data_IF_808775325917
#
_entry.id   IF_808775325917
#
_cell.length_a   1.000
_cell.length_b   1.000
_cell.length_c   1.000
_cell.angle_alpha   90.00
_cell.angle_beta   90.00
_cell.angle_gamma   90.00
#
_symmetry.space_group_name_H-M   'P 1'
#
loop_
_entity.id
_entity.type
_entity.pdbx_description
1 polymer ?
#
# COMPACT_ATOMS: atom_id res chain seq x y z
N UNK A 1 13.19 41.62 -41.89
CA UNK A 1 12.08 41.55 -40.59
C UNK A 1 11.50 40.67 -40.21
N UNK A 2 10.41 40.01 -41.58
CA UNK A 2 9.46 38.63 -41.30
C UNK A 2 10.13 37.82 -41.04
N UNK A 3 11.27 37.17 -41.54
CA UNK A 3 12.24 35.92 -41.31
C UNK A 3 12.56 36.01 -39.95
N UNK A 4 12.80 37.02 -39.17
CA UNK A 4 13.65 37.10 -37.98
C UNK A 4 12.49 36.80 -36.81
N UNK A 5 11.21 37.29 -36.75
CA UNK A 5 9.79 36.92 -36.09
C UNK A 5 9.86 35.09 -35.84
N UNK A 6 9.87 34.44 -37.03
CA UNK A 6 9.48 33.25 -36.74
C UNK A 6 10.56 32.43 -36.35
N UNK A 7 11.74 32.73 -36.32
CA UNK A 7 12.53 31.86 -35.82
C UNK A 7 12.78 31.78 -34.27
N UNK A 8 12.47 33.29 -33.56
CA UNK A 8 11.95 33.73 -31.84
C UNK A 8 10.68 33.02 -32.17
N UNK A 9 10.08 32.88 -32.51
CA UNK A 9 8.59 32.14 -32.04
C UNK A 9 8.95 30.92 -32.17
N UNK A 10 9.73 29.77 -32.71
CA UNK A 10 9.92 28.77 -32.70
C UNK A 10 10.73 28.34 -31.64
N UNK A 11 11.95 29.25 -31.18
CA UNK A 11 12.90 29.16 -29.84
C UNK A 11 11.69 29.14 -28.86
N UNK A 12 10.59 30.23 -29.17
CA UNK A 12 9.58 30.54 -27.67
C UNK A 12 8.83 28.99 -27.29
N UNK A 13 8.62 28.91 -28.23
CA UNK A 13 8.00 27.52 -28.63
C UNK A 13 8.53 25.97 -27.78
N UNK A 14 10.13 25.94 -28.34
CA UNK A 14 11.00 25.20 -28.16
C UNK A 14 11.44 25.11 -26.47
N UNK A 15 11.66 26.74 -25.69
CA UNK A 15 11.54 26.63 -24.66
C UNK A 15 10.60 26.70 -23.69
N UNK A 16 9.45 26.51 -24.48
CA UNK A 16 8.07 26.02 -23.40
C UNK A 16 8.07 24.61 -23.38
N UNK A 17 8.38 23.78 -24.76
CA UNK A 17 8.43 22.71 -24.12
C UNK A 17 9.22 21.45 -23.78
N UNK A 18 10.75 22.53 -24.08
CA UNK A 18 11.91 21.99 -22.80
C UNK A 18 11.60 22.20 -21.59
N UNK A 19 10.75 23.05 -21.10
CA UNK A 19 10.16 23.43 -19.49
C UNK A 19 9.06 22.71 -18.87
N UNK A 20 8.72 22.31 -19.47
CA UNK A 20 6.93 21.68 -19.32
C UNK A 20 7.34 20.54 -18.20
N UNK A 21 8.28 19.46 -18.32
CA UNK A 21 8.59 18.61 -17.78
C UNK A 21 9.74 18.74 -16.06
N UNK A 22 10.46 19.96 -16.36
CA UNK A 22 11.54 20.27 -15.96
C UNK A 22 11.08 20.22 -13.84
N UNK A 23 10.21 20.34 -13.85
CA UNK A 23 9.40 21.29 -12.72
C UNK A 23 8.32 20.08 -12.12
N UNK A 24 7.76 19.21 -12.41
CA UNK A 24 6.93 18.00 -11.82
C UNK A 24 8.09 17.34 -10.70
N UNK A 25 9.51 18.13 -10.22
CA UNK A 25 10.60 17.52 -9.90
C UNK A 25 11.44 18.36 -9.00
N UNK A 26 11.07 19.54 -8.96
CA UNK A 26 11.54 20.22 -8.22
C UNK A 26 10.33 20.29 -6.98
N UNK A 27 10.50 18.87 -6.20
CA UNK A 27 10.75 18.93 -4.79
C UNK A 27 10.17 17.21 -4.65
N UNK A 28 10.89 16.76 -3.73
CA UNK A 28 10.87 15.26 -2.75
C UNK A 28 10.81 15.84 -1.45
N UNK A 29 10.28 16.95 -1.22
CA UNK A 29 9.82 17.58 0.17
C UNK A 29 8.14 17.21 0.67
N UNK A 30 8.24 16.21 0.76
CA UNK A 30 7.27 15.36 0.73
C UNK A 30 6.86 13.94 0.45
N UNK A 31 6.84 13.61 2.09
CA UNK A 31 7.12 11.83 1.88
C UNK A 31 5.15 11.65 1.28
N UNK A 32 5.78 11.16 -0.16
CA UNK A 32 4.32 11.43 -0.54
C UNK A 32 4.37 9.79 -1.91
N UNK A 33 5.38 8.87 -0.93
CA UNK A 33 4.52 7.52 -1.53
C UNK A 33 2.84 7.15 -1.12
N UNK A 34 2.06 7.31 -1.66
CA UNK A 34 0.89 6.38 -0.97
C UNK A 34 1.13 5.15 -1.40
N UNK A 35 1.83 4.44 -1.21
CA UNK A 35 2.16 2.92 -1.12
C UNK A 35 2.81 2.00 0.01
N UNK A 36 1.46 1.69 0.41
CA UNK A 36 2.05 0.89 1.89
C UNK A 36 3.49 -0.44 1.27
N UNK A 37 4.07 -0.05 2.18
CA UNK A 37 5.83 -0.55 2.16
C UNK A 37 7.08 0.79 2.30
N UNK A 38 7.75 0.50 2.92
CA UNK A 38 9.30 1.53 3.16
C UNK A 38 9.03 1.18 1.99
N UNK A 39 9.41 2.49 1.51
CA UNK A 39 10.03 2.90 0.32
C UNK A 39 11.75 2.47 0.47
N UNK A 40 12.13 1.23 0.01
CA UNK A 40 13.73 0.73 0.17
C UNK A 40 14.51 2.44 -0.57
N UNK A 41 16.17 2.50 0.02
CA UNK A 41 16.73 3.37 -0.07
C UNK A 41 17.02 3.66 -1.48
N UNK A 42 16.87 2.42 -2.53
CA UNK A 42 16.93 2.05 -4.06
C UNK A 42 16.23 2.39 -4.77
N UNK A 43 15.12 2.64 -4.08
CA UNK A 43 13.64 3.15 -5.02
C UNK A 43 13.71 4.99 -4.99
N UNK A 44 14.38 5.62 -3.72
CA UNK A 44 14.81 7.04 -3.39
C UNK A 44 15.85 7.42 -4.75
N UNK A 45 16.69 6.33 -4.88
CA UNK A 45 17.70 6.46 -5.54
C UNK A 45 17.70 6.74 -6.77
N UNK A 46 17.10 5.71 -7.45
CA UNK A 46 16.38 5.35 -8.88
C UNK A 46 15.40 6.46 -8.87
N UNK A 47 14.43 6.76 -8.24
CA UNK A 47 13.78 8.25 -8.41
C UNK A 47 14.55 9.23 -8.52
N UNK A 48 15.36 9.75 -7.74
CA UNK A 48 16.34 11.05 -7.89
C UNK A 48 17.23 11.25 -9.27
N UNK A 49 17.73 9.76 -9.45
CA UNK A 49 18.42 9.50 -11.08
C UNK A 49 17.36 9.81 -12.31
N UNK A 50 16.31 9.62 -11.97
CA UNK A 50 15.31 9.70 -12.88
C UNK A 50 15.18 11.00 -13.15
N UNK A 51 15.11 11.85 -12.08
CA UNK A 51 14.65 13.07 -12.42
C UNK A 51 15.72 14.09 -12.54
N UNK A 52 17.45 14.05 -12.20
CA UNK A 52 18.03 14.18 -12.52
C UNK A 52 18.90 14.55 -14.32
N UNK A 53 18.45 12.90 -14.98
CA UNK A 53 18.30 12.40 -16.22
C UNK A 53 17.62 13.57 -17.09
N UNK A 54 16.03 13.90 -16.73
CA UNK A 54 15.43 14.56 -17.08
C UNK A 54 15.60 16.20 -17.18
N UNK A 55 16.18 16.28 -15.57
CA UNK A 55 16.94 18.06 -15.79
C UNK A 55 18.32 18.19 -16.82
N UNK A 56 19.00 17.00 -16.98
CA UNK A 56 20.04 17.09 -18.14
C UNK A 56 19.74 16.96 -19.16
N UNK A 57 18.82 16.36 -19.76
CA UNK A 57 17.89 16.38 -21.08
C UNK A 57 17.25 17.93 -21.51
N UNK A 58 17.36 18.99 -20.68
CA UNK A 58 16.18 19.84 -21.04
C UNK A 58 17.42 20.92 -20.80
N UNK A 59 18.10 21.01 -19.89
CA UNK A 59 18.97 22.26 -20.47
C UNK A 59 20.32 21.81 -21.72
N UNK A 60 20.55 20.56 -21.25
CA UNK A 60 21.04 20.07 -23.10
C UNK A 60 20.13 20.81 -24.11
N UNK A 61 18.79 20.40 -24.32
CA UNK A 61 18.06 21.14 -25.77
C UNK A 61 18.18 22.00 -25.60
N UNK A 62 18.20 23.07 -24.34
CA UNK A 62 18.26 24.51 -24.37
C UNK A 62 19.61 25.34 -25.23
N UNK A 63 20.69 24.71 -24.87
CA UNK A 63 21.88 24.92 -25.00
C UNK A 63 21.89 24.52 -25.80
N UNK A 64 21.52 23.27 -26.99
CA UNK A 64 21.92 22.98 -28.71
C UNK A 64 21.07 23.92 -28.93
N UNK A 65 19.82 24.55 -28.51
CA UNK A 65 19.09 25.11 -29.15
C UNK A 65 19.71 26.59 -29.67
N UNK A 66 20.48 27.24 -28.79
CA UNK A 66 20.96 28.43 -28.50
C UNK A 66 22.52 28.17 -29.74
N UNK A 67 23.08 27.07 -29.65
CA UNK A 67 24.42 26.88 -30.31
C UNK A 67 24.17 26.45 -31.45
N UNK A 68 23.11 25.85 -32.00
CA UNK A 68 22.62 25.82 -32.99
C UNK A 68 21.70 27.21 -34.20
N UNK A 69 21.50 27.97 -32.94
CA UNK A 69 21.06 29.32 -33.86
C UNK A 69 21.76 30.50 -34.08
N UNK A 70 22.78 30.91 -35.78
CA UNK A 70 23.70 31.54 -36.17
C UNK A 70 23.08 32.80 -35.75
N UNK A 71 21.52 33.27 -35.37
CA UNK A 71 21.82 34.48 -35.11
C UNK A 71 21.51 35.09 -33.62
N UNK A 72 20.88 33.48 -32.94
CA UNK A 72 21.20 33.98 -31.31
C UNK A 72 23.02 34.40 -30.96
N UNK A 73 23.49 33.28 -31.90
CA UNK A 73 25.15 33.23 -31.49
C UNK A 73 25.77 35.02 -31.96
N UNK A 74 24.92 35.09 -32.77
CA UNK A 74 25.58 36.67 -33.60
C UNK A 74 25.43 37.39 -32.50
N UNK A 75 23.72 37.87 -31.97
CA UNK A 75 23.50 38.42 -30.95
C UNK A 75 24.31 38.39 -29.93
N UNK A 76 24.51 37.22 -29.66
CA UNK A 76 25.54 37.15 -27.98
C UNK A 76 26.92 37.05 -27.95
N UNK A 77 27.45 37.13 -29.74
CA UNK A 77 28.70 37.79 -29.61
C UNK A 77 28.89 39.36 -29.98
N UNK A 78 27.54 40.05 -30.24
CA UNK A 78 27.53 41.52 -30.61
C UNK A 78 27.78 41.59 -29.25
N UNK A 79 27.18 41.20 -28.07
CA UNK A 79 26.47 41.65 -26.77
C UNK A 79 28.28 41.39 -25.98
N UNK A 80 28.15 41.06 -26.17
CA UNK A 80 30.08 40.18 -25.48
C UNK A 80 29.37 39.14 -24.72
N UNK A 81 28.99 38.36 -24.57
CA UNK A 81 28.63 37.00 -23.90
C UNK A 81 29.02 36.01 -24.17
N UNK A 82 29.72 35.89 -25.09
CA UNK A 82 30.31 34.73 -25.65
C UNK A 82 31.07 33.70 -24.56
N UNK A 83 31.97 34.33 -23.52
CA UNK A 83 32.56 34.01 -22.77
C UNK A 83 31.56 32.91 -21.47
N UNK A 84 30.28 34.10 -21.16
CA UNK A 84 29.12 33.35 -20.71
C UNK A 84 28.69 32.53 -20.88
N UNK A 85 28.46 32.48 -22.06
CA UNK A 85 28.14 31.24 -22.38
C UNK A 85 28.84 29.56 -22.84
N UNK A 86 30.19 30.12 -22.85
CA UNK A 86 30.98 28.69 -22.40
C UNK A 86 31.32 28.31 -21.03
N UNK A 87 31.34 29.27 -20.34
CA UNK A 87 31.00 29.08 -18.07
C UNK A 87 29.91 28.21 -18.14
N UNK A 88 28.65 28.71 -18.90
CA UNK A 88 27.20 27.87 -18.93
C UNK A 88 27.09 26.58 -19.40
N UNK A 89 27.93 26.64 -20.40
CA UNK A 89 28.17 24.93 -21.34
C UNK A 89 29.08 23.98 -20.32
N UNK A 90 30.34 24.82 -19.91
CA UNK A 90 31.41 24.06 -18.96
C UNK A 90 30.56 23.65 -17.88
N UNK A 91 29.70 24.90 -16.69
CA UNK A 91 28.76 24.57 -15.68
C UNK A 91 28.06 23.07 -16.10
N UNK A 92 27.38 22.87 -17.14
CA UNK A 92 26.50 21.79 -17.45
C UNK A 92 27.27 20.76 -17.84
N UNK A 93 28.14 20.65 -18.55
CA UNK A 93 29.33 19.74 -18.66
C UNK A 93 29.27 18.61 -16.90
N UNK A 94 30.15 19.57 -15.98
CA UNK A 94 30.33 19.16 -14.88
C UNK A 94 29.23 18.47 -14.20
N UNK A 95 27.61 18.88 -14.50
CA UNK A 95 26.41 18.57 -14.32
C UNK A 95 26.35 16.98 -14.66
N UNK A 96 26.56 16.91 -16.04
CA UNK A 96 26.97 15.52 -16.73
C UNK A 96 28.00 14.29 -16.12
N UNK A 97 29.06 14.99 -15.71
CA UNK A 97 29.69 14.14 -15.00
C UNK A 97 29.63 13.75 -13.56
N UNK A 98 29.05 14.49 -13.36
CA UNK A 98 28.37 14.11 -11.93
C UNK A 98 27.34 13.23 -11.58
N UNK A 99 26.41 13.33 -12.73
CA UNK A 99 25.29 12.60 -12.95
C UNK A 99 25.47 11.16 -13.48
N UNK A 100 26.54 11.25 -14.07
CA UNK A 100 27.07 9.73 -14.11
C UNK A 100 28.33 8.85 -13.42
N UNK A 101 28.60 9.58 -12.64
CA UNK A 101 28.97 9.28 -10.90
C UNK A 101 28.21 8.84 -10.24
N UNK A 102 26.95 9.59 -9.98
CA UNK A 102 25.70 9.04 -9.53
C UNK A 102 25.21 7.69 -9.61
N UNK A 103 25.26 7.38 -11.02
CA UNK A 103 24.80 6.10 -11.70
C UNK A 103 25.60 5.21 -11.33
N UNK A 104 26.61 5.08 -11.41
CA UNK A 104 27.62 4.37 -11.03
C UNK A 104 27.97 3.90 -9.63
N UNK A 105 27.69 5.63 -8.70
CA UNK A 105 27.12 4.99 -7.20
C UNK A 105 25.92 3.65 -6.98
N UNK A 106 25.01 4.23 -8.07
CA UNK A 106 23.83 3.38 -8.05
C UNK A 106 24.16 1.64 -8.14
N UNK A 107 24.50 1.85 -9.66
CA UNK A 107 24.87 0.20 -9.67
C UNK A 107 25.92 -0.32 -8.47
N UNK A 108 26.74 0.20 -7.72
CA UNK A 108 27.31 -0.44 -6.69
C UNK A 108 27.06 -0.03 -5.47
N UNK A 109 25.53 -0.21 -5.52
CA UNK A 109 24.43 -0.27 -4.31
C UNK A 109 24.83 0.95 -3.15
N UNK A 110 25.76 1.73 -3.70
CA UNK A 110 25.85 2.53 -2.30
C UNK A 110 25.01 4.06 -3.17
N UNK A 111 23.28 3.59 -2.33
CA UNK A 111 21.88 4.62 -2.31
C UNK A 111 21.78 5.91 -1.86
N UNK A 112 22.75 5.73 -0.95
CA UNK A 112 23.00 7.37 -0.04
C UNK A 112 24.09 7.99 -1.16
N UNK A 113 25.13 7.77 -1.73
CA UNK A 113 26.17 8.28 -2.87
C UNK A 113 25.61 8.38 -3.67
N UNK A 114 24.82 7.74 -4.44
CA UNK A 114 23.80 8.29 -5.51
C UNK A 114 23.07 9.15 -5.65
N UNK A 115 21.91 9.52 -4.30
CA UNK A 115 21.02 10.11 -3.67
C UNK A 115 22.33 11.69 -3.80
N UNK A 116 22.75 11.40 -3.09
CA UNK A 116 23.94 13.35 -2.95
C UNK A 116 24.66 13.70 -4.10
N UNK A 117 25.01 12.63 -4.90
CA UNK A 117 25.62 13.11 -6.64
C UNK A 117 24.44 13.69 -7.51
N UNK A 118 23.07 12.92 -7.43
CA UNK A 118 22.21 13.46 -8.18
C UNK A 118 21.74 15.07 -7.85
N UNK A 119 21.73 15.08 -6.78
CA UNK A 119 21.57 16.84 -6.37
C UNK A 119 22.61 17.28 -6.36
N UNK A 120 23.66 16.88 -6.23
CA UNK A 120 24.83 17.70 -6.86
C UNK A 120 24.73 18.17 -8.09
N UNK A 121 24.78 17.36 -9.14
CA UNK A 121 24.56 17.34 -10.94
C UNK A 121 22.93 18.08 -11.03
N UNK A 122 21.53 18.28 -10.40
CA UNK A 122 20.96 18.90 -9.97
C UNK A 122 21.20 20.49 -10.10
N UNK A 123 21.81 20.79 -8.85
CA UNK A 123 22.65 22.04 -8.72
C UNK A 123 23.25 22.54 -10.04
N UNK A 124 24.18 22.11 -10.51
CA UNK A 124 24.86 22.15 -11.68
C UNK A 124 24.06 22.55 -12.74
N UNK A 125 22.78 21.80 -12.99
CA UNK A 125 22.03 22.13 -14.34
C UNK A 125 21.23 23.46 -14.12
N UNK A 126 20.90 23.39 -12.74
CA UNK A 126 19.89 24.76 -12.11
C UNK A 126 20.76 25.87 -12.70
N UNK A 127 22.08 26.05 -12.47
CA UNK A 127 22.95 26.92 -12.26
C UNK A 127 23.41 27.49 -13.83
N UNK A 128 23.63 26.20 -14.94
CA UNK A 128 23.60 26.33 -16.29
C UNK A 128 22.56 26.77 -16.83
N UNK A 129 21.08 26.74 -16.29
CA UNK A 129 20.25 26.90 -16.68
C UNK A 129 19.75 28.35 -16.78
N UNK A 130 20.00 29.17 -15.27
CA UNK A 130 20.37 30.57 -15.12
C UNK A 130 20.85 30.92 -15.84
N UNK A 131 22.18 30.79 -15.85
CA UNK A 131 23.15 31.72 -16.68
C UNK A 131 22.52 31.89 -18.18
N UNK A 132 21.99 30.71 -18.36
CA UNK A 132 21.50 30.53 -20.35
C UNK A 132 20.45 31.40 -20.98
N UNK A 133 19.79 31.61 -19.55
CA UNK A 133 18.44 31.94 -19.26
C UNK A 133 18.76 33.70 -19.08
N UNK A 134 19.69 34.09 -18.61
CA UNK A 134 20.71 35.08 -18.18
C UNK A 134 20.93 36.08 -19.67
N UNK A 135 21.37 35.31 -20.34
CA UNK A 135 21.95 35.39 -21.36
C UNK A 135 20.86 36.09 -22.67
N UNK A 136 20.44 34.96 -22.90
CA UNK A 136 18.74 35.08 -23.25
C UNK A 136 18.36 36.48 -22.81
N UNK A 137 18.38 36.72 -21.75
CA UNK A 137 17.36 37.90 -21.54
C UNK A 137 18.43 39.62 -21.39
N UNK A 138 19.70 39.33 -21.45
CA UNK A 138 20.45 40.34 -22.14
C UNK A 138 20.48 40.49 -23.30
N UNK A 139 20.31 39.84 -24.38
CA UNK A 139 20.04 39.68 -25.96
C UNK A 139 18.63 40.28 -26.34
N UNK A 140 18.02 40.20 -25.34
CA UNK A 140 16.64 41.05 -25.51
C UNK A 140 15.64 39.65 -25.83
N UNK A 141 15.90 38.45 -25.90
CA UNK A 141 14.93 37.41 -26.74
C UNK A 141 13.95 37.00 -25.37
N UNK A 142 14.20 37.05 -23.85
CA UNK A 142 13.43 37.45 -22.92
C UNK A 142 13.67 38.53 -22.42
N UNK A 143 12.37 38.94 -21.37
CA UNK A 143 12.33 39.79 -20.50
C UNK A 143 12.56 39.41 -19.00
N UNK A 144 13.29 40.20 -18.29
CA UNK A 144 13.32 39.45 -16.96
C UNK A 144 12.79 39.04 -16.36
N UNK A 145 11.63 39.76 -16.00
CA UNK A 145 10.39 39.82 -15.20
C UNK A 145 9.89 38.36 -15.20
N UNK A 146 9.66 38.14 -16.69
CA UNK A 146 8.84 36.51 -16.96
C UNK A 146 10.38 35.80 -16.61
N UNK A 147 11.29 35.67 -16.47
CA UNK A 147 12.24 34.64 -15.99
C UNK A 147 11.86 34.28 -14.69
N UNK A 148 11.44 35.40 -13.53
CA UNK A 148 11.77 35.47 -12.38
C UNK A 148 10.37 34.99 -11.87
N UNK A 149 9.26 35.09 -12.49
CA UNK A 149 8.43 34.13 -12.90
C UNK A 149 7.78 33.27 -12.94
N UNK A 150 8.44 32.54 -13.82
CA UNK A 150 8.39 31.53 -14.37
C UNK A 150 8.36 30.18 -13.23
N UNK A 151 9.19 30.31 -12.58
CA UNK A 151 9.09 29.25 -11.22
C UNK A 151 8.26 29.62 -10.18
N UNK A 152 7.65 30.14 -10.12
CA UNK A 152 6.17 30.17 -9.78
C UNK A 152 4.84 29.34 -10.59
N UNK A 153 4.35 30.07 -12.18
CA UNK A 153 3.47 29.21 -12.62
C UNK A 153 3.90 27.22 -12.42
N UNK A 154 5.42 27.16 -12.41
CA UNK A 154 5.83 25.84 -11.83
C UNK A 154 5.26 25.15 -10.67
N UNK A 155 4.98 25.93 -9.64
CA UNK A 155 5.24 25.37 -8.13
C UNK A 155 3.09 25.66 -8.70
N UNK A 156 2.42 26.69 -8.99
CA UNK A 156 1.58 25.84 -9.14
C UNK A 156 0.82 24.75 -10.01
N UNK A 157 1.73 24.39 -11.03
CA UNK A 157 1.69 23.58 -11.62
C UNK A 157 1.04 21.81 -11.28
N UNK A 158 2.54 22.20 -9.83
CA UNK A 158 3.19 21.35 -9.20
C UNK A 158 1.94 21.16 -7.89
N UNK A 159 1.63 22.11 -7.18
CA UNK A 159 0.62 21.72 -6.54
C UNK A 159 -0.93 21.63 -6.81
N UNK A 160 -1.53 22.36 -8.25
CA UNK A 160 -2.60 21.55 -8.63
C UNK A 160 -2.26 19.76 -9.02
N UNK A 161 -1.16 19.46 -9.52
CA UNK A 161 -0.87 17.96 -9.96
C UNK A 161 -0.82 17.14 -8.41
N UNK A 162 -0.68 17.55 -6.91
CA UNK A 162 -0.46 17.74 -5.94
C UNK A 162 -2.43 17.49 -5.41
N UNK A 163 -2.88 18.39 -5.77
CA UNK A 163 -4.33 18.25 -5.54
C UNK A 163 -4.73 17.03 -5.93
N UNK A 164 -4.83 17.05 -7.41
CA UNK A 164 -5.18 15.63 -8.05
C UNK A 164 -5.07 14.46 -7.41
N UNK A 165 -3.66 14.33 -7.20
CA UNK A 165 -3.44 12.81 -6.46
C UNK A 165 -3.92 12.63 -4.93
N UNK A 166 -4.21 13.84 -4.27
CA UNK A 166 -4.43 13.78 -2.87
C UNK A 166 -6.30 13.57 -2.84
N UNK A 167 -7.11 13.97 -3.84
CA UNK A 167 -8.44 13.44 -4.03
C UNK A 167 -8.26 12.15 -4.39
N UNK A 168 -7.39 11.56 -5.60
CA UNK A 168 -7.51 10.49 -5.63
C UNK A 168 -7.44 9.37 -4.46
N UNK A 169 -6.38 10.40 -3.61
CA UNK A 169 -5.94 8.91 -2.08
C UNK A 169 -7.08 9.24 -1.34
N UNK A 170 -7.81 10.24 -1.09
CA UNK A 170 -8.83 10.41 -0.14
C UNK A 170 -9.92 9.68 -0.60
N UNK A 171 -10.26 9.91 -1.90
CA UNK A 171 -11.61 8.88 -2.20
C UNK A 171 -11.14 7.17 -1.87
N UNK A 172 -9.46 7.25 -2.00
CA UNK A 172 -9.77 5.55 -2.17
C UNK A 172 -9.60 5.26 -0.21
N UNK A 173 -9.20 6.21 0.29
CA UNK A 173 -9.74 5.71 1.72
C UNK A 173 -11.07 5.71 2.05
N UNK A 174 -11.54 6.89 1.86
CA UNK A 174 -13.37 7.02 2.04
C UNK A 174 -13.80 5.91 1.69
N UNK A 175 -13.49 5.06 0.52
CA UNK A 175 -14.10 4.00 -0.40
C UNK A 175 -14.24 3.43 0.67
N UNK A 176 -13.10 2.88 1.46
CA UNK A 176 -12.76 1.21 1.56
C UNK A 176 -13.25 1.87 3.37
N UNK A 177 -13.26 2.98 4.04
CA UNK A 177 -13.39 3.03 5.48
C UNK A 177 -14.50 4.21 5.86
N UNK A 178 -15.18 4.10 4.75
CA UNK A 178 -16.11 4.65 4.93
C UNK A 178 -16.39 6.55 5.70
N UNK A 179 -14.89 6.78 5.78
CA UNK A 179 -15.04 8.35 6.78
C UNK A 179 -15.48 9.42 5.45
N UNK A 180 -16.26 10.23 6.30
CA UNK A 180 -16.77 11.37 5.35
C UNK A 180 -15.48 12.14 5.63
N UNK A 181 -14.85 12.86 3.57
CA UNK A 181 -13.70 13.90 3.81
C UNK A 181 -14.32 14.81 2.94
N UNK A 182 -15.64 15.09 3.12
CA UNK A 182 -15.81 16.17 2.75
C UNK A 182 -15.50 17.83 2.55
N UNK A 183 -15.34 18.17 4.04
CA UNK A 183 -14.26 19.09 4.74
C UNK A 183 -13.04 19.31 4.02
N UNK A 184 -12.31 18.14 3.97
CA UNK A 184 -11.26 17.72 3.28
C UNK A 184 -11.08 17.94 1.73
N UNK A 185 -12.29 17.82 1.39
CA UNK A 185 -11.95 18.22 -0.16
C UNK A 185 -12.59 19.33 -0.55
N UNK A 186 -13.36 19.74 0.32
CA UNK A 186 -13.65 21.50 -0.05
C UNK A 186 -12.53 22.17 -0.07
N UNK A 187 -11.70 21.80 0.94
CA UNK A 187 -10.55 22.90 1.20
C UNK A 187 -9.45 22.46 0.02
N UNK A 188 -9.66 21.18 -0.52
CA UNK A 188 -8.53 21.05 -1.86
C UNK A 188 -9.39 21.46 -3.26
N UNK A 189 -10.63 21.71 -3.19
CA UNK A 189 -11.10 22.61 -4.14
C UNK A 189 -11.27 23.97 -4.09
N UNK A 190 -11.11 24.82 -3.34
CA UNK A 190 -10.60 26.35 -2.56
C UNK A 190 -8.68 26.12 -3.36
N UNK A 191 -8.13 25.53 -2.66
CA UNK A 191 -7.31 25.55 -3.00
C UNK A 191 -6.68 25.57 -4.76
N UNK A 192 -7.51 24.63 -5.31
CA UNK A 192 -7.35 24.63 -6.67
C UNK A 192 -8.08 26.06 -7.62
N UNK A 193 -9.54 26.71 -6.57
CA UNK A 193 -9.21 27.56 -7.26
C UNK A 193 -8.60 28.81 -7.21
N UNK A 194 -7.87 29.12 -5.78
CA UNK A 194 -6.38 30.01 -5.94
C UNK A 194 -5.88 29.68 -6.82
N UNK A 195 -5.12 28.63 -7.29
CA UNK A 195 -4.26 27.87 -8.48
C UNK A 195 -4.66 28.60 -9.93
N UNK A 196 -5.63 29.58 -10.03
CA UNK A 196 -5.88 29.68 -11.88
C UNK A 196 -4.46 30.22 -12.24
N UNK A 197 -4.13 29.20 -13.11
CA UNK A 197 -3.08 29.52 -13.87
C UNK A 197 -2.96 30.62 -14.90
N UNK A 198 -4.18 30.81 -15.13
CA UNK A 198 -4.66 31.79 -16.29
C UNK A 198 -4.38 33.51 -15.76
N UNK A 199 -4.81 33.61 -14.77
CA UNK A 199 -4.50 34.54 -13.89
C UNK A 199 -3.24 35.03 -13.59
N UNK A 200 -2.65 33.73 -13.26
CA UNK A 200 -1.11 33.81 -12.87
C UNK A 200 -0.21 34.63 -13.84
N UNK A 201 -0.20 33.62 -14.98
CA UNK A 201 0.11 34.20 -16.26
C UNK A 201 0.19 35.73 -16.48
N UNK A 202 -1.44 36.22 -16.20
CA UNK A 202 -1.38 37.53 -16.34
C UNK A 202 -0.91 38.42 -15.40
N UNK A 203 -0.71 38.26 -13.92
CA UNK A 203 0.00 39.09 -13.12
C UNK A 203 1.42 38.86 -13.47
N UNK A 204 2.06 37.99 -14.12
CA UNK A 204 3.30 37.94 -14.54
C UNK A 204 3.85 38.80 -15.20
N UNK A 205 2.54 38.75 -16.50
CA UNK A 205 2.88 39.72 -17.30
C UNK A 205 3.20 40.77 -17.32
N UNK A 206 2.06 41.43 -15.99
CA UNK A 206 2.49 42.72 -15.47
C UNK A 206 3.36 42.64 -14.72
N UNK A 207 4.37 41.74 -14.02
CA UNK A 207 5.64 42.29 -13.51
C UNK A 207 4.56 42.06 -11.75
N UNK A 208 3.47 41.57 -11.49
CA UNK A 208 3.24 41.48 -10.38
C UNK A 208 3.62 39.72 -9.65
N UNK A 209 4.80 39.41 -9.37
CA UNK A 209 5.57 38.39 -8.84
C UNK A 209 4.84 38.35 -7.42
N UNK A 210 5.05 39.00 -6.59
CA UNK A 210 4.26 39.01 -5.20
C UNK A 210 3.25 38.63 -5.20
N UNK A 211 1.76 38.57 -6.07
CA UNK A 211 0.92 38.42 -5.79
C UNK A 211 0.77 36.75 -6.33
N UNK A 212 1.51 36.59 -7.06
CA UNK A 212 1.85 35.34 -7.97
C UNK A 212 1.69 34.12 -6.71
N UNK A 213 3.27 34.59 -5.83
CA UNK A 213 4.07 33.88 -4.82
C UNK A 213 2.85 33.60 -3.68
N UNK A 214 2.17 35.03 -3.17
CA UNK A 214 1.16 34.57 -2.39
C UNK A 214 -0.14 33.74 -2.54
N UNK A 215 -0.43 33.66 -3.81
CA UNK A 215 -1.60 32.79 -3.94
C UNK A 215 -1.38 31.82 -3.99
N UNK A 216 -0.24 31.19 -4.37
CA UNK A 216 0.56 29.80 -3.86
C UNK A 216 0.68 29.54 -2.51
N UNK A 217 1.26 30.50 -1.39
CA UNK A 217 1.29 30.37 -0.38
C UNK A 217 0.28 29.96 0.04
N UNK A 218 -1.07 31.02 -0.15
CA UNK A 218 -2.22 30.62 0.31
C UNK A 218 -3.29 29.02 -0.22
N UNK A 219 -2.66 28.92 -1.13
CA UNK A 219 -3.16 27.22 -1.63
C UNK A 219 -2.74 26.56 -1.03
N UNK A 220 -1.15 26.30 -0.33
CA UNK A 220 -0.40 25.77 -0.04
C UNK A 220 -0.99 25.53 1.64
N UNK A 221 -1.48 26.68 2.24
CA UNK A 221 -2.22 26.52 3.49
C UNK A 221 -3.28 25.31 3.45
N UNK A 222 -4.22 26.09 2.26
CA UNK A 222 -5.35 24.61 2.31
C UNK A 222 -5.58 23.12 2.19
N UNK A 223 -3.94 23.20 1.31
CA UNK A 223 -3.00 21.83 1.37
C UNK A 223 -3.34 20.92 2.31
N UNK A 224 -2.39 21.73 3.26
CA UNK A 224 -2.00 21.21 4.55
C UNK A 224 -2.82 20.86 5.39
N UNK A 225 -4.18 22.38 5.17
CA UNK A 225 -5.10 22.25 5.85
C UNK A 225 -5.96 20.50 5.67
N UNK A 226 -6.17 20.32 4.75
CA UNK A 226 -6.67 19.14 4.06
C UNK A 226 -6.12 18.14 4.14
N UNK A 227 -5.12 18.10 4.91
CA UNK A 227 -4.49 16.78 4.98
C UNK A 227 -4.75 16.43 6.63
N UNK A 228 -4.49 17.90 7.09
CA UNK A 228 -4.92 17.68 8.67
C UNK A 228 -6.17 17.38 9.09
N UNK A 229 -7.13 17.72 8.39
CA UNK A 229 -8.74 17.42 8.25
C UNK A 229 -8.86 15.73 8.17
N UNK A 230 -7.93 15.35 7.04
CA UNK A 230 -8.09 13.81 6.66
C UNK A 230 -7.50 13.10 7.80
N UNK A 231 -6.27 13.33 8.42
CA UNK A 231 -5.86 12.95 10.06
C UNK A 231 -6.47 12.90 11.09
N UNK A 232 -7.47 13.82 11.13
CA UNK A 232 -8.12 13.84 12.50
C UNK A 232 -9.20 12.99 12.02
N UNK A 233 -9.93 12.66 11.22
CA UNK A 233 -11.21 11.73 10.79
C UNK A 233 -10.64 10.55 10.87
N UNK A 234 -9.80 10.03 10.26
CA UNK A 234 -8.71 8.50 10.10
C UNK A 234 -8.78 8.47 11.87
N UNK A 235 -8.49 9.24 12.53
CA UNK A 235 -7.87 9.18 14.51
C UNK A 235 -9.91 8.96 14.78
N UNK A 236 -10.23 9.90 14.57
CA UNK A 236 -12.04 9.59 15.10
C UNK A 236 -12.05 8.19 15.12
N UNK A 237 -12.43 8.04 13.62
CA UNK A 237 -12.83 6.68 13.04
C UNK A 237 -12.36 4.96 13.95
N UNK A 238 -10.69 5.23 13.51
CA UNK A 238 -10.06 4.39 14.77
C UNK A 238 -10.31 4.24 16.34
N UNK A 239 -10.29 5.47 16.68
CA UNK A 239 -10.55 5.68 18.74
C UNK A 239 -12.26 4.91 18.05
N UNK A 240 -13.21 5.38 17.19
CA UNK A 240 -14.55 4.71 17.68
C UNK A 240 -14.73 2.65 17.66
N UNK A 241 -13.69 2.83 16.47
CA UNK A 241 -13.48 1.32 16.06
C UNK A 241 -12.97 0.77 17.38
N UNK A 242 -11.92 0.82 18.25
CA UNK A 242 -11.62 0.74 19.45
C UNK A 242 -12.27 0.54 20.18
N UNK A 243 -13.34 1.53 20.60
CA UNK A 243 -14.59 1.43 21.44
C UNK A 243 -15.46 0.58 20.77
N UNK A 244 -15.57 0.40 19.86
CA UNK A 244 -17.00 -0.55 19.31
C UNK A 244 -16.27 -1.83 19.45
N UNK A 245 -15.16 -2.03 19.26
CA UNK A 245 -14.23 -3.34 19.70
C UNK A 245 -14.09 -3.95 20.96
N UNK A 246 -14.10 -2.97 22.10
CA UNK A 246 -13.82 -2.84 23.38
C UNK A 246 -15.59 -3.50 23.79
N UNK A 247 -16.31 -2.99 23.02
CA UNK A 247 -17.65 -3.22 23.79
C UNK A 247 -18.23 -4.61 23.24
N UNK A 248 -17.65 -5.02 22.24
CA UNK A 248 -18.24 -6.13 21.44
C UNK A 248 -17.17 -7.57 22.80
N UNK A 249 -16.60 -6.70 23.25
CA UNK A 249 -15.40 -8.15 24.15
C UNK A 249 -16.00 -7.86 25.23
N UNK A 250 -16.15 -6.73 25.79
CA UNK A 250 -17.75 -6.72 27.60
C UNK A 250 -18.46 -7.88 27.23
N UNK A 251 -18.83 -7.80 26.07
CA UNK A 251 -20.57 -8.87 25.70
C UNK A 251 -19.75 -10.00 25.50
N UNK A 252 -18.91 -10.87 25.06
CA UNK A 252 -17.91 -11.41 24.83
C UNK A 252 -18.17 -12.01 26.20
N UNK A 253 -17.30 -11.53 27.29
CA UNK A 253 -17.37 -11.45 28.48
C UNK A 253 -18.30 -11.49 29.41
N UNK A 254 -19.42 -11.05 29.42
CA UNK A 254 -20.36 -11.45 30.05
C UNK A 254 -21.32 -12.91 29.71
N UNK A 255 -21.34 -12.81 28.24
CA UNK A 255 -21.64 -14.12 27.59
C UNK A 255 -21.00 -15.82 28.29
N UNK A 256 -19.51 -15.39 28.44
CA UNK A 256 -18.50 -16.64 29.16
C UNK A 256 -18.74 -16.60 30.76
N UNK A 257 -18.96 -15.56 31.30
CA UNK A 257 -19.53 -15.93 32.79
C UNK A 257 -21.06 -16.16 33.01
N UNK A 258 -22.18 -15.91 31.94
CA UNK A 258 -23.48 -16.06 32.29
C UNK A 258 -23.21 -17.73 32.12
N UNK A 259 -22.61 -18.33 31.18
CA UNK A 259 -22.66 -20.05 30.66
C UNK A 259 -21.84 -20.66 31.88
N UNK A 260 -20.83 -19.93 32.56
CA UNK A 260 -19.52 -20.76 33.59
C UNK A 260 -20.37 -20.62 34.63
N UNK A 261 -21.17 -19.55 35.02
CA UNK A 261 -22.14 -19.60 36.36
C UNK A 261 -23.45 -21.07 35.96
N UNK A 262 -24.09 -20.55 34.48
CA UNK A 262 -25.32 -22.03 34.65
C UNK A 262 -24.81 -23.22 34.51
N UNK A 263 -23.11 -23.83 34.55
CA UNK A 263 -22.59 -25.18 34.82
C UNK A 263 -21.95 -25.21 36.17
N UNK A 264 -21.93 -23.89 37.16
CA UNK A 264 -21.24 -24.22 38.33
C UNK A 264 -20.18 -24.22 38.42
N UNK A 265 -19.26 -24.04 37.35
CA UNK A 265 -18.43 -23.54 36.99
C UNK A 265 -17.43 -22.15 37.59
N UNK A 266 -16.39 -21.90 38.26
CA UNK A 266 -15.66 -21.07 38.68
C UNK A 266 -15.09 -20.25 37.91
N UNK A 267 -14.99 -19.06 37.26
CA UNK A 267 -14.31 -18.44 36.20
C UNK A 267 -13.39 -18.70 36.30
N UNK A 268 -12.63 -17.96 37.99
CA UNK A 268 -10.95 -18.35 38.06
C UNK A 268 -10.01 -19.96 37.79
N UNK A 269 -11.39 -20.85 37.69
CA UNK A 269 -10.97 -21.93 37.69
C UNK A 269 -10.88 -22.46 36.15
N UNK A 270 -12.00 -21.65 35.25
CA UNK A 270 -11.28 -21.68 34.05
C UNK A 270 -10.08 -21.33 33.45
N UNK A 271 -9.83 -20.22 33.65
CA UNK A 271 -8.89 -19.11 33.20
C UNK A 271 -7.79 -19.77 34.07
N UNK A 272 -7.21 -20.25 35.03
CA UNK A 272 -6.30 -20.71 35.88
C UNK A 272 -5.46 -21.74 34.11
N UNK A 273 -6.17 -22.65 33.59
CA UNK A 273 -5.39 -23.22 32.64
C UNK A 273 -4.83 -22.61 31.40
N UNK A 274 -5.28 -21.30 31.30
CA UNK A 274 -4.46 -20.07 30.36
C UNK A 274 -3.57 -19.18 31.14
N UNK A 275 -2.69 -19.71 32.51
CA UNK A 275 -1.55 -19.11 33.02
C UNK A 275 -2.17 -18.07 34.06
N UNK A 276 -3.63 -17.91 33.59
CA UNK A 276 -4.40 -16.73 34.71
C UNK A 276 -4.37 -17.27 36.24
N UNK A 277 -4.27 -16.88 37.12
CA UNK A 277 -4.43 -16.80 38.40
C UNK A 277 -6.30 -16.29 38.96
N UNK A 278 -6.45 -15.22 38.21
CA UNK A 278 -7.85 -14.34 38.54
C UNK A 278 -8.13 -14.32 36.99
N UNK A 279 -9.56 -14.73 36.74
CA UNK A 279 -10.37 -14.10 35.56
C UNK A 279 -9.62 -12.83 35.27
N UNK A 280 -9.94 -11.67 36.49
CA UNK A 280 -10.08 -10.32 36.56
C UNK A 280 -8.68 -9.77 35.66
N UNK A 281 -7.18 -10.53 35.91
CA UNK A 281 -5.41 -10.80 35.25
C UNK A 281 -5.87 -10.84 33.78
N UNK A 282 -6.29 -11.63 33.26
CA UNK A 282 -6.80 -12.36 31.70
C UNK A 282 -7.21 -11.46 31.11
N UNK A 283 -8.99 -10.17 31.64
CA UNK A 283 -9.36 -9.32 31.07
C UNK A 283 -8.22 -8.07 31.15
N UNK A 284 -7.46 -8.06 32.16
CA UNK A 284 -6.69 -7.06 32.24
C UNK A 284 -5.66 -6.35 31.06
N UNK A 285 -4.96 -7.83 30.69
CA UNK A 285 -4.45 -8.23 30.23
C UNK A 285 -4.75 -7.26 28.43
N UNK A 286 -6.15 -8.18 28.02
CA UNK A 286 -6.67 -7.70 26.98
C UNK A 286 -6.70 -6.62 27.25
N UNK A 287 -7.80 -5.51 27.64
CA UNK A 287 -7.44 -4.07 27.90
C UNK A 287 -6.08 -3.43 27.69
N UNK A 288 -4.99 -3.60 28.49
CA UNK A 288 -3.66 -3.49 28.44
C UNK A 288 -2.85 -3.15 26.90
N UNK A 289 -3.10 -4.37 25.84
CA UNK A 289 -2.66 -4.69 24.79
C UNK A 289 -3.41 -3.72 23.99
N UNK A 290 -4.97 -3.33 24.13
CA UNK A 290 -6.08 -2.80 23.40
C UNK A 290 -5.29 -1.08 23.54
N UNK A 291 -4.99 -0.88 24.81
CA UNK A 291 -4.78 0.59 24.98
C UNK A 291 -3.46 0.76 24.65
N UNK A 292 -2.68 -0.60 24.58
CA UNK A 292 -1.03 -0.03 23.82
C UNK A 292 -1.50 0.17 22.12
N UNK A 293 -2.43 -0.49 21.88
CA UNK A 293 -2.49 0.00 20.44
C UNK A 293 -2.98 0.87 20.36
N UNK A 294 -3.69 1.53 20.98
CA UNK A 294 -4.25 2.79 20.74
C UNK A 294 -3.49 3.88 21.07
N UNK A 295 -2.63 3.93 21.89
CA UNK A 295 -1.20 4.52 22.14
C UNK A 295 -0.47 4.76 21.05
N UNK A 296 -0.30 3.70 20.60
CA UNK A 296 0.78 3.54 19.68
C UNK A 296 0.14 3.97 18.19
N UNK A 297 -1.20 3.61 17.94
CA UNK A 297 -2.19 4.26 16.96
C UNK A 297 -1.69 6.10 16.61
N UNK A 298 -2.35 6.93 18.18
CA UNK A 298 -2.66 7.82 18.13
C UNK A 298 -1.22 8.91 17.74
N UNK A 299 0.13 8.09 18.37
CA UNK A 299 1.45 8.71 18.18
C UNK A 299 2.17 8.61 16.76
N UNK A 300 2.15 7.05 16.10
CA UNK A 300 2.61 7.08 15.08
C UNK A 300 1.61 6.93 13.45
N UNK A 301 0.67 6.85 13.88
CA UNK A 301 -0.88 7.07 12.62
C UNK A 301 -0.37 5.54 11.74
N UNK A 302 0.07 4.83 12.36
CA UNK A 302 0.37 3.71 11.83
C UNK A 302 -0.76 2.12 12.27
N UNK A 303 -0.99 1.39 11.82
CA UNK A 303 -1.58 0.29 12.17
C UNK A 303 -1.21 -0.83 12.20
N UNK A 304 -0.05 -1.59 12.89
CA UNK A 304 0.07 -2.97 12.26
C UNK A 304 -1.28 -3.93 12.79
N UNK A 305 -1.76 -3.88 10.83
CA UNK A 305 -3.06 -4.81 11.38
C UNK A 305 -2.93 -6.39 11.86
N UNK A 306 -2.08 -6.65 11.98
CA UNK A 306 -1.81 -8.13 12.94
C UNK A 306 -1.73 -8.21 14.18
N UNK A 307 -2.20 -6.99 14.96
CA UNK A 307 -2.13 -6.72 16.34
C UNK A 307 -3.33 -6.91 16.63
N UNK A 308 -4.01 -6.30 15.84
CA UNK A 308 -5.89 -6.61 16.00
C UNK A 308 -6.59 -7.98 15.87
N UNK A 309 -5.65 -8.36 14.67
CA UNK A 309 -6.20 -9.64 14.23
C UNK A 309 -5.33 -10.80 15.46
N UNK A 310 -4.45 -10.84 16.00
CA UNK A 310 -3.76 -11.10 16.97
C UNK A 310 -4.63 -11.56 18.41
N UNK A 311 -5.19 -10.46 18.34
CA UNK A 311 -6.19 -10.13 19.87
C UNK A 311 -7.76 -11.34 19.46
N UNK A 312 -8.02 -11.08 18.02
CA UNK A 312 -8.90 -11.53 17.68
C UNK A 312 -8.91 -12.68 17.36
N UNK A 313 -7.74 -13.59 17.35
CA UNK A 313 -7.40 -15.00 17.07
C UNK A 313 -7.70 -15.50 18.36
N UNK A 314 -6.96 -14.60 19.85
CA UNK A 314 -7.02 -15.07 20.50
C UNK A 314 -8.38 -15.27 21.20
N UNK A 315 -9.37 -14.56 21.10
CA UNK A 315 -10.60 -14.60 21.49
C UNK A 315 -11.27 -15.88 21.03
N UNK A 316 -11.61 -16.01 19.52
CA UNK A 316 -12.20 -17.65 18.95
C UNK A 316 -11.37 -18.55 19.66
N UNK A 317 -10.23 -18.54 20.24
CA UNK A 317 -9.63 -20.08 20.88
C UNK A 317 -10.45 -19.92 22.51
N UNK A 318 -10.34 -19.09 22.75
CA UNK A 318 -11.20 -18.93 24.14
C UNK A 318 -12.45 -19.29 24.06
N UNK A 319 -13.41 -18.63 22.87
CA UNK A 319 -14.87 -18.59 22.85
C UNK A 319 -14.57 -20.55 22.42
N UNK A 320 -13.91 -21.09 21.53
CA UNK A 320 -13.77 -21.79 21.40
C UNK A 320 -14.17 -23.31 21.76
N UNK A 321 -13.10 -22.77 23.18
CA UNK A 321 -12.93 -23.98 24.12
C UNK A 321 -13.72 -24.02 25.10
N UNK A 322 -14.36 -22.81 25.35
CA UNK A 322 -15.65 -22.83 26.41
C UNK A 322 -17.19 -23.88 25.63
N UNK A 323 -16.84 -23.06 24.14
CA UNK A 323 -18.29 -24.24 23.56
C UNK A 323 -17.99 -26.00 23.63
N UNK A 324 -16.78 -26.09 23.90
CA UNK A 324 -16.20 -27.67 23.61
C UNK A 324 -16.79 -27.87 25.53
N UNK A 325 -16.30 -27.43 26.37
CA UNK A 325 -16.20 -27.65 27.64
C UNK A 325 -17.57 -27.58 27.90
N UNK A 326 -18.40 -26.84 27.62
CA UNK A 326 -20.25 -26.60 27.49
C UNK A 326 -20.97 -27.99 27.25
N UNK A 327 -20.05 -28.77 25.88
CA UNK A 327 -20.68 -29.91 25.63
C UNK A 327 -19.76 -31.37 26.49
N UNK A 328 -18.46 -31.12 26.56
CA UNK A 328 -17.73 -32.36 27.33
C UNK A 328 -18.73 -33.23 28.20
N UNK A 329 -19.25 -34.53 27.74
CA UNK A 329 -19.66 -35.26 28.68
C UNK A 329 -18.30 -36.29 28.58
N UNK A 330 -18.28 -36.76 29.84
CA UNK A 330 -17.12 -38.09 29.90
C UNK A 330 -17.43 -38.94 28.90
N UNK A 331 -16.87 -39.46 28.17
CA UNK A 331 -17.03 -40.58 26.90
C UNK A 331 -16.00 -40.30 25.91
N UNK A 332 -16.28 -41.70 24.74
CA UNK A 332 -15.19 -42.28 23.91
C UNK A 332 -15.64 -41.62 22.98
N UNK A 333 -14.96 -40.59 21.93
CA UNK A 333 -15.24 -40.61 20.58
C UNK A 333 -14.38 -41.51 19.36
N UNK A 334 -15.56 -41.65 18.52
CA UNK A 334 -15.18 -42.59 17.44
C UNK A 334 -15.81 -41.78 16.60
N UNK A 335 -15.12 -42.07 15.28
CA UNK A 335 -15.45 -41.67 13.83
C UNK A 335 -14.96 -42.61 12.84
N UNK A 336 -16.46 -42.87 12.22
CA UNK A 336 -16.46 -43.82 11.35
C UNK A 336 -16.73 -42.63 9.82
N UNK A 337 -15.68 -43.65 8.81
CA UNK A 337 -15.45 -41.75 7.53
C UNK A 337 -15.74 -43.59 6.41
N UNK A 338 -16.77 -42.85 5.42
CA UNK A 338 -17.42 -43.82 4.59
C UNK A 338 -16.56 -42.99 2.70
N UNK A 339 -16.42 -43.59 2.01
CA UNK A 339 -16.27 -42.75 0.92
C UNK A 339 -16.71 -43.50 -0.57
N UNK A 340 -18.00 -42.97 -1.49
CA UNK A 340 -18.57 -43.82 -2.33
C UNK A 340 -17.61 -42.70 -3.22
N UNK A 341 -17.59 -43.09 -4.76
CA UNK A 341 -17.56 -42.45 -5.95
C UNK A 341 -18.52 -42.64 -6.69
N UNK A 342 -19.19 -41.07 -7.00
CA UNK A 342 -20.00 -40.93 -7.51
C UNK A 342 -19.96 -41.06 -8.99
N UNK A 343 -18.93 -40.44 -10.03
CA UNK A 343 -18.83 -40.55 -11.05
C UNK A 343 -17.36 -40.13 -11.36
N UNK A 344 -16.10 -40.32 -12.57
CA UNK A 344 -15.52 -40.74 -12.70
C UNK A 344 -14.96 -40.77 -14.72
N UNK A 345 -13.86 -39.62 -14.82
CA UNK A 345 -13.84 -39.33 -16.06
C UNK A 345 -12.69 -39.64 -16.25
N UNK A 346 -12.22 -40.85 -16.80
CA UNK A 346 -10.68 -41.20 -16.93
C UNK A 346 -10.00 -40.41 -18.84
N UNK A 347 -8.88 -39.26 -18.58
CA UNK A 347 -8.65 -39.28 -19.55
C UNK A 347 -7.24 -39.52 -19.81
N UNK A 348 -6.69 -40.12 -20.43
CA UNK A 348 -5.35 -40.78 -20.28
C UNK A 348 -4.75 -41.75 -19.29
N UNK A 349 -3.82 -40.79 -18.82
CA UNK A 349 -3.31 -41.46 -16.80
C UNK A 349 -3.87 -40.65 -15.93
N UNK A 350 -4.65 -39.76 -16.34
CA UNK A 350 -5.77 -39.03 -14.75
C UNK A 350 -6.97 -39.01 -14.87
N UNK A 351 -7.79 -39.04 -13.66
CA UNK A 351 -8.75 -39.48 -13.12
C UNK A 351 -9.42 -38.10 -13.14
N UNK A 352 -10.58 -37.50 -13.29
CA UNK A 352 -11.33 -36.97 -12.48
C UNK A 352 -12.42 -37.42 -12.06
N UNK A 353 -12.70 -37.60 -10.57
CA UNK A 353 -13.58 -38.49 -9.93
C UNK A 353 -14.11 -37.31 -9.01
N UNK A 354 -15.45 -37.15 -9.01
CA UNK A 354 -16.11 -36.83 -7.70
C UNK A 354 -16.12 -38.24 -6.35
N UNK A 355 -16.13 -37.73 -5.14
CA UNK A 355 -16.42 -38.43 -3.71
C UNK A 355 -17.42 -37.92 -3.15
N UNK A 356 -18.25 -38.34 -2.44
CA UNK A 356 -19.14 -38.53 -1.39
C UNK A 356 -18.53 -38.79 -0.58
N UNK A 357 -18.24 -38.07 0.69
CA UNK A 357 -17.66 -38.41 1.79
C UNK A 357 -18.28 -38.65 2.99
N UNK A 358 -18.29 -39.36 3.55
CA UNK A 358 -19.73 -39.33 4.76
C UNK A 358 -18.71 -40.08 6.06
N UNK A 359 -19.48 -38.75 6.82
CA UNK A 359 -18.61 -38.69 8.46
C UNK A 359 -19.50 -39.25 9.41
N UNK A 360 -19.31 -40.09 10.12
CA UNK A 360 -20.69 -40.56 11.18
C UNK A 360 -19.90 -40.40 12.51
N UNK A 361 -20.12 -39.81 13.38
CA UNK A 361 -19.90 -40.00 14.90
C UNK A 361 -20.60 -41.13 15.33
N UNK A 362 -19.24 -42.27 15.60
CA UNK A 362 -20.30 -43.78 16.26
C UNK A 362 -19.64 -43.18 18.07
N UNK A 363 -19.00 -42.43 18.32
CA UNK A 363 -18.92 -41.81 19.91
C UNK A 363 -20.03 -41.53 20.45
N UNK A 364 -19.92 -41.63 21.71
CA UNK A 364 -20.52 -41.16 22.37
C UNK A 364 -20.63 -39.45 23.21
N UNK A 365 -19.55 -38.56 22.34
CA UNK A 365 -19.14 -37.67 22.52
C UNK A 365 -19.50 -36.57 21.58
N UNK A 366 -19.95 -35.56 21.40
CA UNK A 366 -20.14 -34.40 20.49
C UNK A 366 -18.48 -34.17 19.57
N UNK A 367 -18.58 -34.39 18.55
CA UNK A 367 -17.01 -34.33 17.73
C UNK A 367 -17.32 -32.65 17.26
N UNK A 368 -16.13 -31.93 16.98
CA UNK A 368 -16.16 -30.43 16.48
C UNK A 368 -14.80 -30.57 15.34
N UNK A 369 -15.11 -30.13 14.29
CA UNK A 369 -14.55 -29.98 13.28
C UNK A 369 -14.15 -28.38 12.69
N UNK A 370 -12.68 -28.40 12.39
CA UNK A 370 -12.34 -27.16 12.16
C UNK A 370 -13.18 -26.19 11.04
N UNK A 371 -13.58 -26.70 9.91
CA UNK A 371 -14.21 -26.56 9.05
C UNK A 371 -15.26 -27.31 8.26
N UNK A 372 -16.27 -26.70 7.71
CA UNK A 372 -17.45 -27.10 7.13
C UNK A 372 -17.32 -28.86 6.32
N UNK A 373 -16.39 -28.97 6.01
CA UNK A 373 -15.42 -30.43 5.54
C UNK A 373 -14.76 -30.93 6.62
N UNK A 374 -15.45 -30.58 7.80
CA UNK A 374 -15.21 -31.63 8.64
C UNK A 374 -13.51 -31.97 9.03
N UNK A 375 -12.89 -31.27 8.55
CA UNK A 375 -11.47 -31.06 8.16
C UNK A 375 -10.89 -32.16 7.82
N UNK A 376 -11.19 -32.61 6.31
CA UNK A 376 -10.47 -33.53 5.60
C UNK A 376 -9.93 -33.10 4.64
N UNK A 377 -8.76 -34.20 4.78
CA UNK A 377 -7.64 -34.25 4.29
C UNK A 377 -7.96 -35.82 2.89
N UNK A 378 -6.98 -35.31 1.73
CA UNK A 378 -7.02 -36.41 0.85
C UNK A 378 -5.64 -36.47 1.15
N UNK A 379 -5.08 -38.08 0.99
CA UNK A 379 -3.68 -38.85 0.89
C UNK A 379 -3.56 -39.39 -0.14
N UNK A 380 -2.58 -40.23 -0.63
CA UNK A 380 -2.35 -40.79 -1.48
C UNK A 380 -1.09 -41.26 -1.60
N UNK A 381 -0.89 -42.71 -1.49
CA UNK A 381 -0.03 -43.54 -1.26
C UNK A 381 1.34 -43.32 -2.69
N UNK A 382 2.20 -43.30 -2.00
CA UNK A 382 3.45 -42.70 -2.47
C UNK A 382 4.63 -43.89 -1.80
N UNK A 383 5.24 -45.06 -3.05
CA UNK A 383 5.69 -45.84 -2.24
C UNK A 383 5.55 -46.47 -0.65
N UNK A 384 4.48 -46.65 -0.51
CA UNK A 384 4.32 -47.51 1.18
C UNK A 384 4.18 -46.16 1.88
N UNK A 385 3.83 -44.58 1.95
CA UNK A 385 3.99 -44.07 2.38
C UNK A 385 2.86 -42.80 1.83
N UNK A 386 2.16 -42.51 3.36
CA UNK A 386 0.56 -41.87 2.54
C UNK A 386 1.31 -40.15 2.71
N UNK A 387 1.19 -39.50 1.67
CA UNK A 387 1.33 -37.62 1.38
C UNK A 387 0.34 -37.29 1.38
N UNK A 388 -0.06 -36.09 1.21
CA UNK A 388 -0.89 -35.27 1.43
C UNK A 388 -1.11 -34.94 0.06
N UNK A 389 -2.34 -34.60 -0.37
CA UNK A 389 -2.57 -34.67 -1.88
C UNK A 389 -3.52 -33.56 -2.49
N UNK A 390 -4.62 -33.29 -1.29
CA UNK A 390 -5.72 -32.59 -1.49
C UNK A 390 -6.68 -32.59 -0.31
N UNK A 391 -7.21 -30.73 0.07
CA UNK A 391 -7.82 -30.60 1.15
C UNK A 391 -8.94 -29.47 0.52
N UNK A 392 -10.29 -30.10 0.70
CA UNK A 392 -11.69 -29.29 -0.20
C UNK A 392 -10.99 -28.08 0.67
N UNK A 393 -11.26 -26.97 -0.03
CA UNK A 393 -11.78 -25.31 0.06
C UNK A 393 -13.17 -25.60 1.36
N UNK A 394 -12.74 -25.17 2.50
CA UNK A 394 -14.02 -24.77 2.88
C UNK A 394 -14.45 -23.58 3.42
N UNK A 395 -15.80 -22.95 3.86
CA UNK A 395 -15.73 -21.93 4.87
C UNK A 395 -15.34 -22.26 6.56
N UNK A 396 -14.52 -20.92 6.94
CA UNK A 396 -13.96 -20.99 8.08
C UNK A 396 -15.18 -21.12 9.25
N UNK A 397 -16.26 -22.44 9.51
CA UNK A 397 -17.43 -22.37 10.26
C UNK A 397 -17.07 -23.61 10.98
N UNK A 398 -17.32 -24.18 11.84
CA UNK A 398 -17.60 -24.78 12.92
C UNK A 398 -18.52 -25.87 12.38
N UNK A 399 -18.00 -27.00 12.25
CA UNK A 399 -19.17 -28.26 11.68
C UNK A 399 -19.23 -28.92 13.24
N UNK A 400 -20.43 -29.51 13.73
CA UNK A 400 -20.40 -30.52 14.75
C UNK A 400 -21.13 -31.70 14.17
N UNK A 401 -21.14 -32.54 15.12
CA UNK A 401 -21.61 -33.76 14.85
C UNK A 401 -21.65 -34.58 16.67
N UNK A 402 -22.90 -34.92 16.97
CA UNK A 402 -23.80 -35.39 17.70
C UNK A 402 -23.66 -36.72 17.94
N UNK A 403 -23.57 -37.35 19.14
CA UNK A 403 -23.59 -39.27 18.58
C UNK A 403 -24.61 -39.74 17.74
N UNK A 404 -24.13 -40.71 16.84
CA UNK A 404 -25.02 -41.15 15.90
C UNK A 404 -25.39 -40.19 14.48
N UNK A 405 -24.78 -38.78 14.72
CA UNK A 405 -24.97 -37.68 13.76
C UNK A 405 -24.16 -38.54 12.36
N UNK A 406 -24.24 -37.86 11.40
CA UNK A 406 -23.54 -38.20 10.03
C UNK A 406 -23.55 -36.89 9.27
N UNK A 407 -22.70 -36.35 8.58
CA UNK A 407 -22.19 -35.26 7.91
C UNK A 407 -21.79 -35.78 6.40
N UNK A 408 -22.18 -35.45 5.11
CA UNK A 408 -21.38 -35.41 4.26
C UNK A 408 -20.67 -34.02 3.13
N UNK A 409 -19.62 -34.49 2.51
CA UNK A 409 -19.15 -33.51 2.49
C UNK A 409 -18.71 -34.13 0.60
N UNK A 410 -18.98 -33.48 -0.32
CA UNK A 410 -18.79 -33.40 -1.73
C UNK A 410 -17.46 -32.89 -2.05
N UNK A 411 -16.23 -33.98 -2.48
CA UNK A 411 -14.90 -33.61 -2.81
C UNK A 411 -14.86 -33.98 -4.27
N UNK A 412 -14.76 -32.69 -4.95
CA UNK A 412 -13.66 -33.33 -6.46
C UNK A 412 -12.60 -33.18 -6.37
N UNK A 413 -11.97 -34.18 -7.28
CA UNK A 413 -10.57 -34.65 -7.42
C UNK A 413 -10.37 -34.38 -9.08
N UNK A 414 -9.74 -33.06 -9.17
CA UNK A 414 -9.23 -33.24 -10.88
C UNK A 414 -8.00 -33.61 -10.94
N UNK A 415 -8.07 -34.35 -12.43
CA UNK A 415 -6.85 -34.68 -12.69
C UNK A 415 -5.82 -35.35 -11.75
N UNK A 416 -6.44 -36.51 -10.82
CA UNK A 416 -5.42 -37.33 -9.96
C UNK A 416 -4.87 -38.40 -10.96
N UNK A 417 -3.72 -39.18 -10.29
CA UNK A 417 -3.01 -40.18 -10.78
C UNK A 417 -3.72 -41.89 -10.56
N UNK A 418 -3.52 -42.45 -10.89
CA UNK A 418 -3.71 -43.83 -10.77
C UNK A 418 -2.83 -44.45 -9.35
N UNK A 419 -3.87 -45.17 -8.54
CA UNK A 419 -3.15 -45.62 -7.40
C UNK A 419 -4.13 -45.55 -5.80
N UNK A 420 -3.43 -45.68 -5.26
CA UNK A 420 -4.59 -45.87 -3.80
C UNK A 420 -4.51 -44.70 -3.14
N UNK A 421 -5.74 -44.55 -2.24
CA UNK A 421 -6.16 -42.84 -1.66
C UNK A 421 -6.46 -43.59 -0.80
N UNK A 422 -6.75 -42.46 0.33
CA UNK A 422 -7.05 -42.06 1.63
C UNK A 422 -7.96 -41.07 2.03
N UNK A 423 -9.19 -41.15 2.33
CA UNK A 423 -9.32 -39.51 3.31
C UNK A 423 -9.90 -39.38 4.25
N UNK A 424 -8.41 -38.70 4.93
CA UNK A 424 -8.08 -38.62 6.64
C UNK A 424 -9.03 -37.59 7.23
N UNK A 425 -9.98 -37.80 7.96
CA UNK A 425 -10.96 -36.91 8.97
C UNK A 425 -10.40 -36.41 10.25
N UNK A 426 -10.37 -35.43 10.30
CA UNK A 426 -9.50 -34.90 11.85
C UNK A 426 -10.57 -34.15 12.42
N UNK A 427 -10.84 -34.39 13.60
CA UNK A 427 -11.67 -33.95 14.81
C UNK A 427 -10.85 -32.81 15.47
N UNK A 428 -11.37 -31.85 15.67
CA UNK A 428 -10.33 -30.83 15.92
C UNK A 428 -10.23 -31.45 18.03
N UNK A 429 -11.56 -31.42 18.14
CA UNK A 429 -11.84 -31.96 19.77
C UNK A 429 -12.43 -33.03 20.04
N UNK A 430 -12.45 -34.27 20.70
CA UNK A 430 -11.49 -34.52 21.09
C UNK A 430 -10.50 -34.83 20.08
N UNK A 431 -9.06 -35.12 19.96
CA UNK A 431 -8.28 -35.29 18.66
C UNK A 431 -8.67 -36.73 18.02
N UNK A 432 -9.31 -37.13 17.43
CA UNK A 432 -9.86 -38.36 16.66
C UNK A 432 -9.48 -38.46 15.18
N UNK A 433 -8.81 -39.20 14.37
CA UNK A 433 -8.66 -39.56 13.31
C UNK A 433 -9.34 -40.78 12.84
N UNK A 434 -10.48 -40.30 11.99
CA UNK A 434 -11.05 -41.51 11.07
C UNK A 434 -10.55 -41.09 9.42
N UNK A 435 -10.01 -42.66 8.82
CA UNK A 435 -9.92 -42.87 7.89
C UNK A 435 -10.46 -44.03 6.97
N UNK A 436 -11.02 -43.58 5.48
CA UNK A 436 -11.48 -44.63 4.47
C UNK A 436 -10.73 -44.37 3.25
N UNK A 437 -10.02 -45.53 3.09
CA UNK A 437 -9.35 -46.02 1.53
C UNK A 437 -10.10 -46.08 0.57
N UNK A 438 -9.71 -45.60 -0.91
CA UNK A 438 -10.27 -45.82 -2.15
C UNK A 438 -8.89 -46.00 -3.40
N UNK A 439 -9.00 -46.72 -4.47
CA UNK A 439 -8.66 -46.63 -5.50
C UNK A 439 -8.87 -46.24 -6.56
N UNK A 440 -7.62 -45.66 -7.17
CA UNK A 440 -8.03 -44.96 -8.92
C UNK A 440 -7.89 -45.59 -10.15
N UNK A 441 -8.15 -46.45 -10.66
CA UNK A 441 -8.05 -46.95 -11.43
C UNK A 441 -6.98 -46.58 -12.57
#
# INVERSE_FOLDING_TARGET
MACRCRRIATLMLLLSLALAPMLAAAEPRGNFGLGLGGSSLENRAEAMLYVADKAKVRVEALLNSILANDTLRAMIDEADLADALEMANETFNLGVDTLELAHSSYEDGNYTGAISLALEAMGYFRDAYKELSNILCKIGVLKSEVIDGWGLLIAIQCALNRIEKMREAFERIANRTGIDISNATAKLSEAEQILNITRARELLQQGNVTEVAQMLKEANNLICEAFKELKLAIREMIANRIEQFKGKLNQIREKIRERLQNKGISEDEFYRRWNFSRAEDFWRKQMEIMESIRARFMEMGRMNATDMETISRRLREVRLELEVRLREREGVGSIEVDVEKIDGVVVRRRVTVNLRVTVRNTGNITLIFPNLAFGVIVEREINGEWRFYYSPFSAQALRVLEPGETGEVRIHLGGAEFGKYRVVVQAFRPQITGYAEFELP
#
